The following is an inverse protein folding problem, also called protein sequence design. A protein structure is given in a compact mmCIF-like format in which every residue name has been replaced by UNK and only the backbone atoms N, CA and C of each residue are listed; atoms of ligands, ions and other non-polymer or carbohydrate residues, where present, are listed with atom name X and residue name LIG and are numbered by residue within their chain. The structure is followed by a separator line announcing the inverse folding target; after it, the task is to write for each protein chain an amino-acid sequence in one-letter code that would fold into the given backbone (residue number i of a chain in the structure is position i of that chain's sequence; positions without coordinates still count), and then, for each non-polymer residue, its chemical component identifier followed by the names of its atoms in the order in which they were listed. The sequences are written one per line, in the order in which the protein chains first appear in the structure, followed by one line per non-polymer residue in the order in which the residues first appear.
data_IF_799599672737
#
_entry.id   IF_799599672737
#
_cell.length_a   1.000
_cell.length_b   1.000
_cell.length_c   1.000
_cell.angle_alpha   90.00
_cell.angle_beta   90.00
_cell.angle_gamma   90.00
#
_symmetry.space_group_name_H-M   'P 1'
#
loop_
_entity.id
_entity.type
_entity.pdbx_description
1 polymer ?
#
# COMPACT_ATOMS: atom_id res chain seq x y z
N UNK A 1 -29.38 59.67 41.02
CA UNK A 1 -30.36 58.86 42.33
C UNK A 1 -29.36 57.50 42.02
N UNK A 2 -28.31 57.13 42.41
CA UNK A 2 -27.89 56.68 43.95
C UNK A 2 -28.78 55.17 43.85
N UNK A 3 -28.80 54.09 44.15
CA UNK A 3 -28.28 53.46 44.99
C UNK A 3 -27.44 52.11 44.68
N UNK A 4 -26.08 51.33 45.22
CA UNK A 4 -25.63 50.34 45.62
C UNK A 4 -26.33 49.81 47.15
N UNK A 5 -25.73 48.42 47.75
CA UNK A 5 -25.03 47.10 47.07
C UNK A 5 -25.91 46.10 48.13
N UNK A 6 -25.83 44.93 47.70
CA UNK A 6 -25.47 43.96 48.97
C UNK A 6 -24.95 42.61 48.38
N UNK A 7 -24.24 42.34 49.73
CA UNK A 7 -23.00 41.83 49.77
C UNK A 7 -23.52 40.52 50.59
N UNK A 8 -22.96 39.04 50.55
CA UNK A 8 -22.84 38.24 51.64
C UNK A 8 -23.40 36.83 51.01
N UNK A 9 -22.95 35.97 51.17
CA UNK A 9 -21.63 35.33 52.19
C UNK A 9 -21.27 33.81 51.94
N UNK A 10 -20.00 33.62 52.04
CA UNK A 10 -19.23 32.46 51.99
C UNK A 10 -20.19 31.16 52.10
N UNK A 11 -20.10 30.19 52.48
CA UNK A 11 -19.26 28.65 52.98
C UNK A 11 -19.25 27.61 51.79
N UNK A 12 -18.07 27.03 52.50
CA UNK A 12 -17.90 25.06 52.64
C UNK A 12 -17.66 24.86 51.19
N UNK A 13 -16.47 24.64 50.92
CA UNK A 13 -15.81 23.34 50.48
C UNK A 13 -15.67 22.18 51.09
N UNK A 14 -15.42 20.95 50.66
CA UNK A 14 -14.69 19.90 51.15
C UNK A 14 -13.94 19.04 50.18
N UNK A 15 -12.55 19.09 50.87
CA UNK A 15 -11.37 18.48 50.42
C UNK A 15 -11.39 16.98 49.26
N UNK A 16 -10.77 16.75 48.68
CA UNK A 16 -9.87 15.79 47.77
C UNK A 16 -9.50 14.45 48.48
N UNK A 17 -9.19 13.94 47.02
CA UNK A 17 -8.06 12.86 47.52
C UNK A 17 -7.34 12.98 45.82
N UNK A 18 -5.70 13.08 46.27
CA UNK A 18 -4.89 12.84 45.26
C UNK A 18 -4.87 11.47 44.63
N UNK A 19 -5.30 11.46 42.78
CA UNK A 19 -5.07 11.17 42.39
C UNK A 19 -3.60 11.51 41.02
N UNK A 20 -2.51 10.50 41.22
CA UNK A 20 -0.74 11.43 40.57
C UNK A 20 -1.43 10.85 38.75
N UNK A 21 -1.61 11.95 38.62
CA UNK A 21 -1.69 11.98 37.04
C UNK A 21 -0.15 12.01 36.54
N UNK A 22 0.41 11.31 36.11
CA UNK A 22 2.16 11.34 35.06
C UNK A 22 1.71 12.28 33.63
N UNK A 23 2.04 13.42 34.12
CA UNK A 23 2.99 14.25 33.05
C UNK A 23 3.61 13.55 32.43
N UNK A 24 3.01 13.21 30.86
CA UNK A 24 3.98 12.77 29.71
C UNK A 24 4.14 14.13 28.90
N UNK A 25 5.25 14.44 29.24
CA UNK A 25 6.14 15.86 28.77
C UNK A 25 6.47 15.25 27.50
N UNK A 26 5.71 15.64 26.25
CA UNK A 26 6.16 15.42 24.80
C UNK A 26 7.48 15.69 24.76
N UNK A 27 8.89 15.25 24.52
CA UNK A 27 9.80 16.10 24.35
C UNK A 27 9.79 16.49 22.43
N UNK A 28 10.46 17.61 22.51
CA UNK A 28 10.38 17.86 20.56
C UNK A 28 11.49 17.31 20.28
N UNK A 29 11.64 16.04 19.55
CA UNK A 29 12.91 15.68 19.23
C UNK A 29 12.96 16.60 17.83
N UNK A 30 14.05 16.99 17.85
CA UNK A 30 15.02 17.51 16.75
C UNK A 30 14.92 17.01 15.57
N UNK A 31 14.94 16.96 14.39
CA UNK A 31 14.62 16.35 13.09
C UNK A 31 16.10 15.51 12.56
N UNK A 32 15.49 14.29 12.82
CA UNK A 32 16.69 13.16 13.05
C UNK A 32 17.66 13.12 11.31
N UNK A 33 19.01 12.95 11.32
CA UNK A 33 19.85 12.85 10.68
C UNK A 33 19.66 12.04 9.21
N UNK A 34 19.80 12.72 7.91
CA UNK A 34 19.83 11.28 6.86
C UNK A 34 20.07 9.71 7.34
N UNK A 35 20.70 9.51 8.20
CA UNK A 35 21.36 7.97 8.60
C UNK A 35 20.46 7.75 9.26
N UNK A 36 19.92 8.42 10.29
CA UNK A 36 18.56 8.01 10.97
C UNK A 36 17.27 7.06 10.47
N UNK A 37 16.92 7.48 9.45
CA UNK A 37 15.90 7.11 8.16
C UNK A 37 16.22 5.76 7.59
N UNK A 38 17.35 5.85 7.49
CA UNK A 38 18.45 4.26 6.57
C UNK A 38 17.85 3.17 7.55
N UNK A 39 18.57 3.23 8.87
CA UNK A 39 18.67 2.26 10.13
C UNK A 39 17.33 1.45 9.98
N UNK A 40 16.21 2.70 10.16
CA UNK A 40 15.25 2.53 10.35
C UNK A 40 14.37 1.70 9.55
N UNK A 41 14.26 1.57 8.20
CA UNK A 41 13.99 1.17 6.38
C UNK A 41 14.57 -0.56 6.72
N UNK A 42 15.87 -0.72 7.23
CA UNK A 42 16.72 -1.98 7.34
C UNK A 42 15.97 -2.80 8.61
N UNK A 43 15.81 -2.29 9.67
CA UNK A 43 14.56 -3.25 10.33
C UNK A 43 13.45 -3.66 9.85
N UNK A 44 12.66 -3.04 9.49
CA UNK A 44 11.36 -3.23 9.02
C UNK A 44 11.02 -4.56 7.72
N UNK A 45 12.43 -4.32 7.01
CA UNK A 45 12.14 -5.80 6.43
C UNK A 45 12.49 -7.08 7.02
N UNK A 46 13.34 -7.09 8.19
CA UNK A 46 13.66 -8.30 8.74
C UNK A 46 12.33 -9.21 9.25
N UNK A 47 11.10 -8.31 9.59
CA UNK A 47 10.28 -9.14 10.34
C UNK A 47 8.65 -10.06 9.59
N UNK A 48 9.11 -9.78 8.24
CA UNK A 48 8.02 -10.58 7.25
C UNK A 48 8.22 -11.39 6.99
N UNK A 49 9.25 -12.89 7.27
CA UNK A 49 9.19 -13.92 7.01
C UNK A 49 9.38 -14.65 8.13
N UNK A 50 7.98 -15.27 8.90
CA UNK A 50 8.05 -16.86 9.66
C UNK A 50 6.49 -17.14 8.88
N UNK A 51 6.72 -18.47 8.52
CA UNK A 51 5.88 -19.64 8.98
C UNK A 51 4.54 -19.68 8.04
N UNK A 52 4.70 -20.76 7.37
CA UNK A 52 4.01 -21.75 6.83
C UNK A 52 4.52 -23.02 6.26
N UNK A 53 5.54 -24.25 6.82
CA UNK A 53 5.13 -25.32 5.98
C UNK A 53 4.16 -26.19 6.27
N UNK A 54 3.32 -26.20 5.24
CA UNK A 54 2.46 -27.58 5.50
C UNK A 54 2.74 -28.22 4.19
N UNK A 55 3.12 -29.55 4.67
CA UNK A 55 2.56 -31.23 4.18
C UNK A 55 1.62 -31.12 3.49
N UNK A 56 1.16 -32.10 1.92
CA UNK A 56 0.32 -32.82 1.61
C UNK A 56 -0.73 -32.39 1.13
N UNK A 57 -1.18 -33.12 -0.11
CA UNK A 57 -2.07 -33.39 -1.19
C UNK A 57 -1.37 -33.36 -2.40
N UNK A 58 -1.70 -34.73 -2.74
CA UNK A 58 -1.23 -35.34 -4.07
C UNK A 58 -3.00 -35.28 -4.90
N UNK A 59 -3.11 -35.06 -6.49
CA UNK A 59 -3.69 -35.78 -7.16
C UNK A 59 -4.51 -34.63 -8.02
N UNK A 60 -4.92 -33.70 -9.09
CA UNK A 60 -5.19 -33.80 -10.20
C UNK A 60 -4.59 -33.34 -11.47
N UNK A 61 -4.11 -34.54 -12.45
CA UNK A 61 -3.82 -34.40 -14.14
C UNK A 61 -4.92 -33.25 -14.66
N UNK A 62 -4.68 -31.55 -14.51
CA UNK A 62 -5.27 -31.18 -15.76
C UNK A 62 -4.15 -30.92 -16.54
N UNK A 63 -3.67 -31.80 -18.04
CA UNK A 63 -3.47 -31.46 -18.91
C UNK A 63 -3.61 -30.20 -19.68
N UNK A 64 -3.17 -29.33 -19.76
CA UNK A 64 -3.10 -28.04 -19.90
C UNK A 64 -2.20 -28.09 -21.15
N UNK A 65 -2.26 -28.33 -22.30
CA UNK A 65 -1.80 -28.50 -23.70
C UNK A 65 -0.87 -27.02 -23.62
N UNK A 66 0.40 -27.18 -23.21
CA UNK A 66 1.32 -25.94 -23.41
C UNK A 66 1.31 -25.32 -25.27
N UNK A 67 1.13 -24.05 -24.78
CA UNK A 67 1.22 -24.04 -26.62
C UNK A 67 2.86 -23.66 -26.33
N UNK A 68 3.26 -24.23 -27.85
CA UNK A 68 4.39 -23.73 -27.94
C UNK A 68 4.47 -22.41 -28.45
N UNK A 69 4.88 -21.07 -27.42
CA UNK A 69 5.43 -20.03 -27.57
C UNK A 69 6.51 -20.12 -26.73
N UNK A 70 7.48 -19.84 -28.59
CA UNK A 70 8.77 -19.54 -28.77
C UNK A 70 9.23 -19.53 -26.98
N UNK A 71 10.70 -19.95 -27.24
CA UNK A 71 11.64 -20.41 -26.62
C UNK A 71 12.43 -18.71 -26.54
N UNK A 72 12.16 -17.90 -25.91
CA UNK A 72 12.68 -16.79 -25.94
C UNK A 72 13.40 -17.09 -25.03
N UNK A 73 14.88 -17.09 -25.38
CA UNK A 73 16.03 -17.15 -24.41
C UNK A 73 16.22 -16.45 -23.10
N UNK A 74 15.38 -16.75 -21.91
CA UNK A 74 15.77 -17.14 -21.05
C UNK A 74 16.71 -17.91 -20.13
N UNK A 75 18.08 -17.88 -21.03
CA UNK A 75 18.93 -18.60 -20.97
C UNK A 75 19.56 -17.01 -20.59
N UNK A 76 20.08 -17.35 -18.48
CA UNK A 76 21.28 -16.65 -18.22
C UNK A 76 21.43 -15.11 -18.01
N UNK A 77 20.83 -14.33 -17.41
CA UNK A 77 20.95 -13.46 -17.09
C UNK A 77 22.03 -13.33 -15.33
N UNK A 78 22.27 -14.36 -15.34
CA UNK A 78 23.69 -14.77 -14.15
C UNK A 78 23.99 -15.87 -14.72
N UNK A 79 25.12 -16.03 -15.13
CA UNK A 79 26.27 -17.00 -14.99
C UNK A 79 26.03 -18.25 -13.35
N UNK A 80 26.25 -19.25 -13.74
CA UNK A 80 26.65 -20.00 -12.55
C UNK A 80 28.27 -19.42 -11.83
N UNK A 81 29.00 -18.73 -12.31
CA UNK A 81 30.57 -18.64 -12.23
C UNK A 81 30.50 -17.26 -11.30
N UNK A 82 29.15 -16.53 -11.36
CA UNK A 82 29.29 -15.32 -10.69
C UNK A 82 29.81 -13.81 -11.76
N UNK A 83 29.60 -14.47 -12.82
CA UNK A 83 29.77 -13.46 -14.01
C UNK A 83 28.27 -12.29 -13.91
N UNK A 84 28.85 -10.75 -14.21
CA UNK A 84 27.68 -9.78 -14.23
C UNK A 84 27.01 -10.03 -15.43
N UNK A 85 25.67 -9.74 -14.75
CA UNK A 85 24.49 -9.86 -16.09
C UNK A 85 25.25 -8.66 -17.42
N UNK A 86 25.41 -9.42 -18.86
CA UNK A 86 26.04 -8.53 -20.05
C UNK A 86 24.57 -7.09 -20.10
N UNK A 87 25.35 -6.12 -20.30
CA UNK A 87 24.34 -4.60 -20.49
C UNK A 87 24.16 -4.70 -22.01
N UNK A 88 22.76 -4.71 -22.93
CA UNK A 88 22.84 -4.53 -23.90
C UNK A 88 22.61 -2.51 -24.28
N UNK A 89 22.60 -1.90 -22.88
CA UNK A 89 22.73 -0.48 -23.33
C UNK A 89 23.86 0.23 -23.50
N UNK A 90 24.27 0.79 -24.55
CA UNK A 90 25.09 1.84 -24.68
C UNK A 90 25.81 2.72 -23.84
N UNK A 91 25.79 3.07 -22.95
CA UNK A 91 26.30 3.93 -22.07
C UNK A 91 26.34 3.14 -20.55
N UNK A 92 25.88 1.85 -20.45
CA UNK A 92 25.67 1.44 -19.38
C UNK A 92 26.84 0.11 -18.92
N UNK A 93 27.64 -0.04 -17.96
CA UNK A 93 28.35 -1.36 -18.04
C UNK A 93 28.10 -1.53 -16.56
N UNK A 94 28.42 -3.35 -16.28
CA UNK A 94 28.02 -3.52 -15.00
C UNK A 94 29.47 -3.82 -13.97
N UNK A 95 28.80 -3.53 -12.68
CA UNK A 95 29.94 -3.61 -11.39
C UNK A 95 30.07 -4.38 -10.27
N UNK A 96 30.45 -4.77 -9.64
CA UNK A 96 30.63 -5.21 -8.30
C UNK A 96 30.42 -4.14 -7.33
N UNK A 97 29.81 -4.07 -6.13
CA UNK A 97 29.82 -3.31 -4.97
C UNK A 97 31.27 -3.07 -5.04
N UNK A 98 32.11 -4.17 -4.69
CA UNK A 98 33.40 -4.46 -3.92
C UNK A 98 34.76 -3.70 -5.07
N UNK A 99 34.45 -3.46 -6.36
CA UNK A 99 35.06 -3.05 -7.22
C UNK A 99 35.11 -1.38 -7.18
N UNK A 100 36.90 -1.00 -7.25
CA UNK A 100 37.19 0.43 -7.33
C UNK A 100 36.77 1.13 -7.91
N UNK A 101 35.73 2.40 -7.23
CA UNK A 101 35.25 3.47 -7.65
C UNK A 101 36.30 4.19 -9.30
N UNK A 102 35.93 4.64 -10.21
CA UNK A 102 36.20 5.69 -11.04
C UNK A 102 36.17 6.77 -10.81
N UNK A 103 37.07 7.51 -10.88
CA UNK A 103 37.96 8.88 -10.47
C UNK A 103 36.82 9.72 -10.84
N UNK A 104 36.16 10.42 -9.71
CA UNK A 104 35.02 11.71 -9.85
C UNK A 104 33.63 10.89 -10.41
N UNK A 105 33.71 9.96 -10.08
CA UNK A 105 32.01 9.33 -9.58
C UNK A 105 31.73 8.90 -8.16
N UNK A 106 30.75 9.56 -8.22
CA UNK A 106 29.66 8.56 -6.48
C UNK A 106 29.10 8.00 -7.07
N UNK A 107 28.73 7.24 -5.61
CA UNK A 107 27.60 5.92 -5.78
C UNK A 107 25.99 6.57 -5.05
N UNK A 108 24.90 6.36 -5.97
CA UNK A 108 24.10 6.71 -5.64
C UNK A 108 23.01 5.26 -5.48
N UNK A 109 23.04 4.78 -3.86
CA UNK A 109 22.33 4.19 -3.45
C UNK A 109 20.34 3.92 -4.03
N UNK A 110 20.25 2.28 -4.46
CA UNK A 110 18.53 2.44 -4.53
C UNK A 110 17.65 2.58 -3.57
N UNK A 111 17.03 3.41 -4.23
CA UNK A 111 15.33 3.45 -2.80
C UNK A 111 15.33 4.63 -3.52
N UNK A 112 15.54 5.73 -3.96
CA UNK A 112 15.11 7.34 -4.61
C UNK A 112 15.02 6.39 -6.13
N UNK A 113 13.75 7.00 -6.69
CA UNK A 113 13.59 6.70 -7.77
C UNK A 113 13.72 7.99 -8.99
N UNK A 114 13.42 9.21 -8.39
CA UNK A 114 13.36 10.32 -8.84
C UNK A 114 15.20 10.69 -8.81
N UNK A 115 15.74 10.09 -7.59
CA UNK A 115 17.51 10.39 -8.33
C UNK A 115 18.09 9.58 -8.81
N UNK A 116 17.74 8.32 -8.60
CA UNK A 116 18.56 7.33 -9.07
C UNK A 116 17.78 7.29 -10.90
N UNK A 117 16.61 7.89 -11.31
CA UNK A 117 16.63 7.74 -12.73
C UNK A 117 16.87 8.92 -13.44
N UNK A 118 17.09 10.20 -12.75
CA UNK A 118 17.57 11.69 -13.29
C UNK A 118 19.33 11.48 -13.12
N UNK A 119 19.46 10.89 -12.53
CA UNK A 119 21.24 10.62 -12.23
C UNK A 119 21.77 9.67 -13.21
N UNK A 120 20.78 8.43 -13.80
CA UNK A 120 21.22 8.30 -15.22
C UNK A 120 20.71 8.68 -16.24
N UNK A 121 19.35 9.12 -16.80
CA UNK A 121 19.34 10.19 -17.67
C UNK A 121 20.47 11.24 -17.81
N UNK A 122 20.84 11.52 -17.29
CA UNK A 122 21.60 12.67 -17.07
C UNK A 122 22.92 12.02 -17.72
N UNK A 123 23.28 11.38 -17.04
CA UNK A 123 25.06 10.66 -17.08
C UNK A 123 24.27 10.39 -18.40
N UNK A 124 24.15 9.58 -19.18
CA UNK A 124 23.67 9.43 -20.56
C UNK A 124 23.75 10.61 -21.55
N UNK A 125 22.59 11.12 -21.23
CA UNK A 125 22.73 12.67 -21.93
C UNK A 125 24.12 13.13 -22.38
N UNK A 126 25.00 13.30 -21.26
CA UNK A 126 26.38 14.08 -20.75
C UNK A 126 27.42 12.87 -22.00
N UNK A 127 26.96 11.44 -22.33
CA UNK A 127 27.75 10.92 -23.45
C UNK A 127 28.40 10.18 -22.17
N UNK A 128 28.30 10.05 -21.15
CA UNK A 128 29.02 9.39 -19.90
C UNK A 128 28.58 7.89 -19.63
N UNK A 129 29.70 7.02 -19.08
CA UNK A 129 28.81 5.80 -18.41
C UNK A 129 28.38 5.83 -17.16
N UNK A 130 26.99 5.16 -17.12
CA UNK A 130 26.37 4.46 -15.76
C UNK A 130 27.00 3.35 -15.55
N UNK A 131 27.70 3.22 -14.31
CA UNK A 131 27.42 1.72 -13.59
C UNK A 131 27.07 1.37 -12.72
N UNK A 132 25.99 0.22 -13.41
CA UNK A 132 24.67 -0.52 -12.32
C UNK A 132 25.60 -1.06 -11.61
N UNK A 133 25.85 -0.93 -10.30
CA UNK A 133 26.30 -1.83 -9.01
C UNK A 133 25.81 -2.80 -8.88
N UNK A 134 26.06 -3.66 -8.72
CA UNK A 134 25.61 -5.39 -8.13
C UNK A 134 26.31 -5.31 -6.65
N UNK A 135 25.29 -6.52 -6.07
CA UNK A 135 25.95 -7.02 -4.27
C UNK A 135 27.18 -7.77 -5.04
N UNK A 136 27.79 -8.29 -4.21
CA UNK A 136 29.02 -9.03 -3.94
C UNK A 136 29.05 -10.60 -4.94
N UNK A 137 27.54 -10.77 -4.84
CA UNK A 137 26.96 -11.88 -5.35
C UNK A 137 26.90 -12.05 -6.85
N UNK A 138 26.66 -10.48 -7.18
CA UNK A 138 26.06 -9.98 -8.56
C UNK A 138 25.05 -10.57 -8.95
N UNK A 139 23.84 -10.92 -7.92
CA UNK A 139 22.13 -11.27 -8.04
C UNK A 139 21.51 -9.92 -7.52
N UNK A 140 21.84 -8.92 -7.33
CA UNK A 140 20.58 -7.93 -6.84
C UNK A 140 21.72 -6.73 -7.22
N UNK A 141 20.55 -5.78 -8.05
CA UNK A 141 21.35 -4.12 -8.10
C UNK A 141 21.61 -3.60 -6.56
N UNK A 142 22.18 -3.02 -6.30
CA UNK A 142 22.64 -1.78 -5.26
C UNK A 142 22.30 -1.13 -5.48
N UNK A 143 22.21 -0.15 -6.46
CA UNK A 143 22.46 1.41 -7.00
C UNK A 143 23.48 1.18 -7.99
N UNK A 144 23.62 2.73 -8.44
CA UNK A 144 24.41 3.20 -9.37
C UNK A 144 25.24 3.70 -9.14
N UNK A 145 26.62 3.89 -10.20
CA UNK A 145 27.40 4.98 -10.24
C UNK A 145 27.14 5.82 -10.87
N UNK A 146 27.25 6.91 -10.84
CA UNK A 146 27.16 8.19 -12.18
C UNK A 146 28.81 9.12 -11.48
N UNK A 147 28.42 10.60 -12.51
CA UNK A 147 29.88 11.49 -12.15
C UNK A 147 29.24 12.08 -11.04
N UNK A 148 30.35 12.54 -9.98
CA UNK A 148 29.79 13.14 -8.81
C UNK A 148 28.74 14.17 -8.76
N UNK A 149 29.40 15.54 -10.09
CA UNK A 149 28.84 16.34 -10.74
C UNK A 149 27.09 16.12 -11.57
N UNK A 150 26.98 15.49 -11.78
CA UNK A 150 25.99 14.78 -12.13
C UNK A 150 24.90 14.50 -10.92
N UNK A 151 25.17 13.65 -10.00
CA UNK A 151 24.96 13.36 -8.87
C UNK A 151 24.68 14.95 -8.11
N UNK A 152 25.11 15.88 -7.81
CA UNK A 152 25.34 17.02 -7.06
C UNK A 152 24.32 18.20 -7.66
N UNK A 153 23.92 18.23 -8.98
CA UNK A 153 23.09 18.62 -9.75
C UNK A 153 22.00 17.94 -9.40
N UNK A 154 21.91 16.97 -9.20
CA UNK A 154 20.25 16.15 -9.25
C UNK A 154 19.70 16.15 -8.36
N UNK A 155 20.66 15.81 -6.90
CA UNK A 155 20.48 16.55 -5.49
C UNK A 155 20.07 17.98 -5.24
N UNK A 156 20.54 18.54 -5.47
CA UNK A 156 20.01 19.86 -6.06
C UNK A 156 18.46 20.20 -6.63
N UNK A 157 18.31 19.71 -7.86
CA UNK A 157 16.93 19.46 -8.35
C UNK A 157 15.80 18.72 -7.07
N UNK A 158 16.27 17.75 -6.86
CA UNK A 158 15.48 17.08 -6.25
C UNK A 158 14.97 17.29 -5.03
N UNK A 159 15.75 18.08 -4.53
CA UNK A 159 15.08 19.23 -3.32
C UNK A 159 14.72 20.14 -3.80
N UNK A 160 15.13 20.99 -4.78
CA UNK A 160 14.39 22.00 -5.26
C UNK A 160 12.39 22.13 -5.69
N UNK A 161 12.55 20.60 -5.81
CA UNK A 161 11.13 20.42 -6.66
C UNK A 161 10.55 19.23 -5.75
N UNK A 162 10.80 18.81 -4.78
CA UNK A 162 10.54 17.68 -3.65
C UNK A 162 8.75 18.24 -3.95
N UNK A 163 8.27 19.34 -3.37
CA UNK A 163 7.11 20.03 -2.26
C UNK A 163 6.25 20.12 -3.73
N UNK A 164 6.93 20.43 -5.35
CA UNK A 164 6.15 20.73 -6.31
C UNK A 164 5.46 18.79 -6.76
N UNK A 165 6.30 18.05 -6.63
CA UNK A 165 6.37 16.66 -6.86
C UNK A 165 5.50 15.92 -6.21
N UNK A 166 5.32 16.07 -4.75
CA UNK A 166 4.54 15.77 -3.64
C UNK A 166 3.10 16.27 -3.60
N UNK A 167 3.33 17.38 -4.33
CA UNK A 167 1.52 18.00 -4.23
C UNK A 167 1.01 18.04 -5.97
N UNK A 168 1.76 17.44 -6.37
CA UNK A 168 1.28 16.93 -7.43
C UNK A 168 0.64 15.33 -8.21
N UNK A 169 1.72 14.68 -6.69
CA UNK A 169 1.46 13.03 -6.22
C UNK A 169 -0.34 13.30 -5.14
N UNK A 170 -0.45 14.47 -4.55
CA UNK A 170 -1.68 14.62 -3.79
C UNK A 170 -2.68 14.50 -4.74
N UNK A 171 -2.09 15.82 -5.22
CA UNK A 171 -3.74 16.09 -6.49
C UNK A 171 -4.24 15.20 -7.43
N UNK A 172 -3.45 13.88 -8.17
CA UNK A 172 -3.49 12.76 -8.67
C UNK A 172 -4.34 11.57 -7.73
N UNK A 173 -3.49 12.21 -6.21
CA UNK A 173 -4.16 10.87 -5.35
C UNK A 173 -5.97 11.05 -4.99
N UNK A 174 -5.81 12.02 -4.93
CA UNK A 174 -7.56 12.96 -4.96
C UNK A 174 -8.33 13.14 -5.86
N UNK A 175 -7.86 13.15 -7.51
CA UNK A 175 -9.03 12.82 -8.79
C UNK A 175 -9.10 11.15 -8.68
N UNK A 176 -8.27 10.52 -8.03
CA UNK A 176 -8.08 9.03 -8.43
C UNK A 176 -9.42 8.08 -7.28
N UNK A 177 -9.47 8.77 -6.19
CA UNK A 177 -10.21 8.95 -4.88
C UNK A 177 -11.71 9.54 -5.77
N UNK A 178 -11.85 11.05 -6.38
CA UNK A 178 -12.84 11.30 -6.52
C UNK A 178 -13.66 10.39 -7.91
N UNK A 179 -12.45 9.98 -8.65
CA UNK A 179 -13.14 9.10 -9.86
C UNK A 179 -13.68 7.56 -9.06
N UNK A 180 -13.31 7.01 -8.36
CA UNK A 180 -13.20 5.48 -7.61
C UNK A 180 -14.94 5.96 -6.83
N UNK A 181 -15.09 7.57 -6.12
CA UNK A 181 -16.37 7.96 -5.91
C UNK A 181 -17.27 7.82 -6.68
N UNK A 182 -16.78 8.19 -7.79
CA UNK A 182 -18.19 8.73 -8.80
C UNK A 182 -18.83 7.04 -9.13
N UNK A 183 -17.69 6.41 -9.58
CA UNK A 183 -17.98 5.12 -10.10
C UNK A 183 -18.97 4.21 -8.85
N UNK A 184 -18.57 4.51 -7.80
CA UNK A 184 -19.10 3.85 -6.51
C UNK A 184 -20.54 4.20 -6.70
N UNK A 185 -20.96 5.89 -6.60
CA UNK A 185 -22.26 6.38 -6.82
C UNK A 185 -22.98 6.17 -8.17
N UNK A 186 -22.40 6.20 -9.20
CA UNK A 186 -23.20 5.76 -10.10
C UNK A 186 -24.30 4.51 -10.15
N UNK A 187 -22.99 3.07 -9.58
CA UNK A 187 -23.00 1.76 -9.93
C UNK A 187 -24.37 1.50 -8.42
N UNK A 188 -23.51 1.95 -7.71
CA UNK A 188 -24.47 1.99 -6.08
C UNK A 188 -25.24 3.17 -5.54
N UNK A 189 -26.43 3.68 -6.38
CA UNK A 189 -27.15 5.03 -5.91
C UNK A 189 -27.40 4.76 -4.32
N UNK A 190 -27.99 3.97 -3.71
CA UNK A 190 -28.52 3.47 -2.93
C UNK A 190 -27.67 3.10 -1.75
N UNK A 191 -26.27 3.09 -1.93
CA UNK A 191 -25.52 3.15 -0.96
C UNK A 191 -25.32 3.90 0.12
N UNK A 192 -25.05 3.10 1.51
CA UNK A 192 -24.79 4.19 2.99
C UNK A 192 -23.98 4.79 2.44
N UNK A 193 -23.78 6.25 3.07
CA UNK A 193 -22.22 7.27 3.19
C UNK A 193 -21.44 6.46 3.59
N UNK A 194 -21.63 5.94 4.54
CA UNK A 194 -20.44 5.54 5.99
C UNK A 194 -19.96 4.32 5.13
N UNK A 195 -21.14 3.70 4.32
CA UNK A 195 -20.10 2.21 3.73
C UNK A 195 -19.26 2.11 2.61
N UNK A 196 -19.65 4.02 1.64
CA UNK A 196 -19.15 4.26 0.42
C UNK A 196 -17.81 4.86 1.06
N UNK A 197 -17.49 5.68 2.17
CA UNK A 197 -16.58 6.18 2.79
C UNK A 197 -15.40 4.77 3.14
N UNK A 198 -15.92 3.90 3.48
CA UNK A 198 -15.51 2.95 4.33
C UNK A 198 -14.78 1.74 2.99
N UNK A 199 -15.48 1.66 2.19
CA UNK A 199 -14.80 1.19 0.74
C UNK A 199 -13.64 2.07 0.52
N UNK A 200 -13.97 3.77 0.26
CA UNK A 200 -13.05 4.44 -0.37
C UNK A 200 -11.66 3.89 0.39
N UNK A 201 -11.89 4.35 1.51
CA UNK A 201 -10.31 4.20 2.58
C UNK A 201 -9.95 2.83 2.39
N UNK A 202 -10.53 1.79 2.52
CA UNK A 202 -10.46 0.68 2.72
C UNK A 202 -9.66 -0.21 1.24
N UNK A 203 -10.45 -0.27 0.08
CA UNK A 203 -10.13 -0.69 -1.03
C UNK A 203 -9.47 0.38 -1.80
N UNK A 204 -9.36 1.45 -2.26
CA UNK A 204 -8.89 2.51 -3.15
C UNK A 204 -8.14 3.32 -2.58
N UNK A 205 -7.53 3.23 -1.27
CA UNK A 205 -6.28 3.94 -0.86
C UNK A 205 -5.23 3.65 -1.03
N UNK A 206 -4.46 4.65 -1.32
CA UNK A 206 -3.01 4.07 -2.19
C UNK A 206 -1.88 3.48 -1.45
N UNK A 207 -1.45 2.60 -1.97
CA UNK A 207 -0.88 1.65 -0.85
C UNK A 207 -1.59 0.74 0.20
N UNK A 208 -2.46 0.40 0.13
CA UNK A 208 -3.42 -0.46 0.70
C UNK A 208 -3.33 -1.98 -0.01
N UNK A 209 -3.10 -2.16 -1.11
CA UNK A 209 -2.77 -3.24 -1.87
C UNK A 209 -3.89 -4.06 -2.56
N UNK A 210 -5.05 -3.44 -1.91
CA UNK A 210 -6.04 -3.54 -2.73
C UNK A 210 -6.70 -4.16 -3.58
N UNK A 211 -7.65 -4.27 -3.86
CA UNK A 211 -8.63 -4.75 -5.62
C UNK A 211 -8.73 -3.37 -6.45
N UNK A 212 -9.11 -1.95 -5.31
CA UNK A 212 -9.22 -0.47 -5.90
C UNK A 212 -7.90 -0.33 -6.73
N UNK A 213 -6.91 -0.56 -6.42
CA UNK A 213 -5.67 -0.33 -6.83
C UNK A 213 -4.36 -1.16 -7.97
N UNK A 214 -5.13 -2.40 -8.08
CA UNK A 214 -5.06 -2.85 -9.50
C UNK A 214 -5.43 -2.43 -10.55
N UNK A 215 -4.35 -2.78 -11.58
CA UNK A 215 -4.58 -2.93 -13.06
C UNK A 215 -5.01 -3.33 -13.93
N UNK A 216 -5.22 -4.37 -12.95
CA UNK A 216 -5.81 -5.65 -14.48
C UNK A 216 -7.30 -5.82 -14.44
N UNK A 217 -7.95 -5.13 -13.79
CA UNK A 217 -9.27 -5.11 -13.57
C UNK A 217 -9.77 -3.51 -13.87
N UNK A 218 -11.18 -3.54 -15.00
CA UNK A 218 -11.78 -2.00 -15.30
C UNK A 218 -12.47 -2.07 -13.69
N UNK A 219 -12.24 -0.45 -13.87
CA UNK A 219 -12.97 0.33 -12.87
C UNK A 219 -14.18 0.11 -11.95
N UNK A 220 -15.35 -0.41 -13.11
CA UNK A 220 -16.78 -0.83 -12.86
C UNK A 220 -15.74 -2.11 -11.84
N UNK A 221 -15.68 -3.28 -12.70
CA UNK A 221 -15.16 -4.53 -11.59
C UNK A 221 -14.57 -4.53 -10.32
N UNK A 222 -13.67 -3.00 -10.31
CA UNK A 222 -12.84 -3.48 -9.37
C UNK A 222 -14.06 -2.47 -7.81
N UNK A 223 -14.83 -1.94 -7.69
CA UNK A 223 -16.26 -1.57 -7.51
C UNK A 223 -16.91 -2.56 -6.87
N UNK A 224 -17.12 -3.10 -7.63
CA UNK A 224 -17.66 -4.46 -7.45
C UNK A 224 -17.18 -5.17 -6.32
N UNK A 225 -16.25 -5.60 -6.45
CA UNK A 225 -15.74 -6.63 -5.73
C UNK A 225 -15.33 -5.67 -4.30
N UNK A 226 -14.94 -4.26 -4.42
CA UNK A 226 -15.18 -4.10 -3.04
C UNK A 226 -16.52 -3.96 -2.00
N UNK A 227 -17.40 -3.23 -2.83
CA UNK A 227 -18.50 -3.43 -2.47
C UNK A 227 -19.11 -4.94 -1.76
N UNK A 228 -18.79 -6.05 -2.98
CA UNK A 228 -19.08 -7.46 -2.21
C UNK A 228 -18.23 -7.88 -1.18
N UNK A 229 -16.70 -6.99 -0.80
CA UNK A 229 -16.14 -7.49 0.03
C UNK A 229 -16.52 -6.88 1.46
N UNK A 230 -16.81 -5.54 1.05
CA UNK A 230 -17.86 -4.67 2.65
C UNK A 230 -18.72 -5.17 2.69
N UNK A 231 -19.56 -5.67 2.36
CA UNK A 231 -20.84 -6.30 2.49
C UNK A 231 -20.43 -7.63 3.27
N UNK A 232 -19.62 -8.63 2.75
CA UNK A 232 -19.29 -9.56 3.37
C UNK A 232 -18.66 -9.57 5.01
N UNK A 233 -17.86 -8.46 5.02
CA UNK A 233 -17.38 -8.13 6.32
C UNK A 233 -18.05 -7.67 7.14
N UNK A 234 -18.80 -6.74 6.70
CA UNK A 234 -19.70 -5.49 7.59
C UNK A 234 -21.24 -5.96 8.06
N UNK A 235 -21.43 -6.28 6.86
CA UNK A 235 -22.99 -6.42 6.53
C UNK A 235 -23.57 -8.03 6.77
N UNK A 236 -22.46 -9.20 6.81
CA UNK A 236 -22.99 -10.78 7.18
C UNK A 236 -22.26 -11.15 8.62
N UNK A 237 -22.80 -12.13 8.69
CA UNK A 237 -22.27 -12.91 9.94
C UNK A 237 -20.87 -13.88 9.55
N UNK A 238 -19.76 -13.57 8.61
CA UNK A 238 -18.73 -13.51 7.67
C UNK A 238 -18.08 -14.08 8.76
N UNK A 239 -17.20 -12.94 9.82
CA UNK A 239 -16.51 -12.86 10.70
C UNK A 239 -16.61 -13.95 11.70
N UNK A 240 -17.95 -13.95 12.18
CA UNK A 240 -18.70 -14.78 13.02
C UNK A 240 -18.03 -16.07 12.84
N UNK A 241 -18.68 -16.50 11.80
CA UNK A 241 -18.71 -18.20 11.19
C UNK A 241 -17.05 -18.41 10.95
N UNK A 242 -16.00 -17.53 10.36
CA UNK A 242 -14.61 -18.01 11.01
C UNK A 242 -14.15 -17.75 11.86
N UNK A 243 -14.62 -17.18 12.73
CA UNK A 243 -14.12 -17.51 15.02
C UNK A 243 -14.70 -18.69 15.33
N UNK A 244 -15.94 -18.87 14.61
CA UNK A 244 -16.38 -20.68 15.06
C UNK A 244 -15.65 -21.41 14.24
N UNK A 245 -14.66 -21.11 13.59
CA UNK A 245 -14.48 -22.45 12.57
C UNK A 245 -14.72 -22.74 11.41
N UNK A 246 -15.60 -22.31 10.87
CA UNK A 246 -15.83 -22.63 9.83
C UNK A 246 -15.08 -22.27 8.68
N UNK A 247 -14.60 -22.80 7.69
CA UNK A 247 -13.47 -23.26 6.37
C UNK A 247 -14.39 -21.75 5.98
N UNK A 248 -13.50 -21.00 5.27
CA UNK A 248 -13.55 -19.96 4.44
C UNK A 248 -14.39 -20.17 3.03
N UNK A 249 -14.28 -20.95 2.69
CA UNK A 249 -15.09 -21.24 1.38
C UNK A 249 -17.01 -21.47 1.81
N UNK A 250 -16.72 -22.38 2.65
CA UNK A 250 -17.85 -22.91 3.08
C UNK A 250 -18.65 -21.22 3.78
N UNK A 251 -18.23 -20.73 4.98
CA UNK A 251 -18.61 -19.05 4.72
C UNK A 251 -19.22 -18.39 3.94
N UNK A 252 -18.02 -18.03 2.81
CA UNK A 252 -18.76 -17.19 1.72
C UNK A 252 -19.70 -18.10 0.96
N UNK A 253 -19.98 -19.47 1.16
CA UNK A 253 -20.93 -19.77 0.35
C UNK A 253 -22.11 -19.61 0.73
N UNK A 254 -22.57 -20.00 2.25
CA UNK A 254 -23.71 -19.44 3.44
C UNK A 254 -23.77 -17.77 3.42
N UNK A 255 -22.59 -16.89 3.22
CA UNK A 255 -23.64 -15.58 3.00
C UNK A 255 -23.54 -14.75 1.74
N UNK A 256 -23.46 -15.99 0.82
CA UNK A 256 -23.30 -15.28 -1.03
C UNK A 256 -24.51 -14.70 -1.29
N UNK A 257 -26.19 -15.10 -0.67
CA UNK A 257 -27.29 -14.90 -1.39
C UNK A 257 -27.67 -13.61 -0.72
N UNK A 258 -27.09 -13.22 0.79
CA UNK A 258 -27.25 -12.11 1.98
C UNK A 258 -26.51 -10.78 0.99
N UNK A 259 -25.21 -11.22 0.83
CA UNK A 259 -24.23 -10.52 -0.32
C UNK A 259 -25.45 -9.76 -1.45
N UNK A 260 -25.52 -10.88 -2.12
CA UNK A 260 -26.19 -9.88 -3.45
C UNK A 260 -27.41 -9.18 -3.42
N UNK A 261 -28.30 -9.93 -2.28
CA UNK A 261 -29.36 -9.17 -1.88
C UNK A 261 -29.37 -7.63 -1.44
N UNK A 262 -27.94 -7.61 -0.46
CA UNK A 262 -27.98 -6.08 -0.49
C UNK A 262 -26.99 -5.64 -1.25
N UNK A 263 -26.42 -5.90 -1.80
CA UNK A 263 -25.97 -5.28 -3.25
C UNK A 263 -26.80 -4.84 -4.54
N UNK A 264 -27.60 -5.82 -4.82
CA UNK A 264 -29.29 -4.65 -5.34
C UNK A 264 -30.00 -4.17 -4.98
N UNK A 265 -29.88 -4.05 -3.77
CA UNK A 265 -30.69 -3.15 -3.08
C UNK A 265 -30.55 -1.63 -3.40
N UNK A 266 -28.25 -1.65 -3.10
CA UNK A 266 -27.61 -0.71 -3.27
C UNK A 266 -27.43 -0.05 -4.35
N UNK A 267 -28.29 -1.08 -5.55
CA UNK A 267 -28.25 -0.41 -6.79
C UNK A 267 -29.14 0.11 -7.13
N UNK A 268 -30.39 -0.14 -6.43
CA UNK A 268 -31.82 0.34 -6.65
C UNK A 268 -32.74 -0.79 -7.36
N UNK A 269 -32.28 -1.97 -7.28
CA UNK A 269 -32.84 -3.03 -7.56
C UNK A 269 -34.39 -3.51 -6.45
N UNK A 270 -35.32 -3.99 -6.94
CA UNK A 270 -36.61 -4.04 -6.13
C UNK A 270 -36.40 -5.14 -5.11
N UNK A 271 -35.63 -5.39 -4.41
CA UNK A 271 -35.34 -6.10 -3.01
C UNK A 271 -36.21 -5.28 -2.23
N UNK A 272 -37.02 -5.86 -1.32
CA UNK A 272 -37.85 -5.44 -0.17
C UNK A 272 -36.91 -5.06 0.59
N UNK A 273 -36.68 -4.56 1.52
CA UNK A 273 -36.18 -3.91 3.03
C UNK A 273 -36.34 -5.02 3.35
N UNK A 274 -37.25 -5.94 4.04
CA UNK A 274 -38.07 -6.64 4.71
C UNK A 274 -37.24 -8.58 4.28
N UNK A 275 -36.93 -8.68 3.04
CA UNK A 275 -36.34 -9.57 2.43
C UNK A 275 -35.16 -9.49 2.88
N UNK A 276 -34.18 -8.76 3.03
CA UNK A 276 -32.54 -8.14 3.52
C UNK A 276 -32.77 -9.08 5.11
N UNK A 277 -33.75 -8.39 5.86
CA UNK A 277 -33.82 -8.32 7.71
C UNK A 277 -34.07 -9.65 7.77
N UNK A 278 -35.18 -10.46 7.03
CA UNK A 278 -35.61 -11.64 7.21
C UNK A 278 -33.97 -12.98 6.57
N UNK A 279 -33.58 -12.40 5.72
CA UNK A 279 -32.89 -13.57 4.96
C UNK A 279 -31.31 -13.27 6.57
N UNK A 280 -30.99 -12.43 6.79
CA UNK A 280 -30.19 -12.01 8.00
C UNK A 280 -30.31 -12.64 9.34
N UNK A 281 -32.01 -12.60 10.15
CA UNK A 281 -32.05 -13.23 11.07
C UNK A 281 -32.49 -14.73 11.12
N UNK A 282 -32.66 -15.51 9.68
CA UNK A 282 -32.40 -16.62 9.44
C UNK A 282 -31.27 -16.97 9.19
N UNK A 283 -30.47 -16.27 9.12
CA UNK A 283 -28.65 -17.03 9.36
C UNK A 283 -28.01 -16.71 10.25
N UNK A 284 -28.90 -16.11 11.64
CA UNK A 284 -28.65 -15.58 13.32
C UNK A 284 -29.23 -16.93 13.93
N UNK A 285 -30.17 -17.47 13.47
CA UNK A 285 -30.95 -18.67 14.06
C UNK A 285 -30.81 -19.77 13.69
N UNK A 286 -30.10 -20.00 12.94
CA UNK A 286 -29.31 -21.40 12.00
C UNK A 286 -27.96 -21.68 12.53
N UNK A 287 -27.34 -20.98 13.32
CA UNK A 287 -26.25 -21.05 14.12
C UNK A 287 -26.58 -21.22 15.44
#
# INVERSE_FOLDING_TARGET
MASTPNRISRRNAPRRPEGRRRSHTKSFTSPKSPQSILAQARRNSLTSRRGRGGLFGAGSSNRFKRAEGKVGDRTWKYSKFGLLPRTTEPFEKNCLSKEPYPQGYAFVPKGDVYVTRNCRARTKESQRIVYMVYDNTGKRTVGIRVPSDVYAEVLESATATAETRANVVKVRDEKDLAHSRHILRTQFPLMPAESLEAILDHAFLKGSGRVGRTAMKTDERKADLAVEAHIRHTHTPYEAMLHAGTGREEARRAVWGLIQAIKTAWEGGNTQPMDVLTLRNRMVESN
#
